data_IF_860904799163
#
_entry.id   IF_860904799163
#
_cell.length_a   1.000
_cell.length_b   1.000
_cell.length_c   1.000
_cell.angle_alpha   90.00
_cell.angle_beta   90.00
_cell.angle_gamma   90.00
#
_symmetry.space_group_name_H-M   'P 1'
#
loop_
_entity.id
_entity.type
_entity.pdbx_description
1 polymer ?
#
# COMPACT_ATOMS: atom_id res chain seq x y z
N UNK A 1 -0.60 75.09 -32.72
CA UNK A 1 -1.29 74.00 -33.34
C UNK A 1 -1.40 72.82 -32.09
N UNK A 2 -2.36 72.06 -31.86
CA UNK A 2 -2.68 70.50 -31.08
C UNK A 2 -3.28 70.34 -32.07
N UNK A 3 -2.58 69.06 -32.29
CA UNK A 3 -2.81 67.62 -33.05
C UNK A 3 -3.69 66.62 -31.98
N UNK A 4 -4.91 66.20 -32.51
CA UNK A 4 -5.62 65.69 -32.01
C UNK A 4 -6.07 64.25 -32.94
N UNK A 5 -5.15 63.12 -32.12
CA UNK A 5 -5.33 61.91 -32.76
C UNK A 5 -6.32 61.27 -31.91
N UNK A 6 -6.17 60.21 -32.35
CA UNK A 6 -7.68 59.33 -31.94
C UNK A 6 -6.50 57.94 -31.98
N UNK A 7 -5.91 57.47 -29.97
CA UNK A 7 -5.33 56.28 -29.79
C UNK A 7 -6.45 55.19 -29.81
N UNK A 8 -6.19 54.02 -30.79
CA UNK A 8 -6.81 52.70 -30.87
C UNK A 8 -5.43 51.74 -30.16
N UNK A 9 -5.85 51.40 -28.43
CA UNK A 9 -5.11 50.66 -28.19
C UNK A 9 -6.14 49.36 -28.37
N UNK A 10 -5.89 48.26 -28.88
CA UNK A 10 -6.06 47.05 -28.89
C UNK A 10 -5.50 46.12 -27.89
N UNK A 11 -6.67 45.48 -26.87
CA UNK A 11 -6.61 44.81 -25.81
C UNK A 11 -6.47 43.40 -25.72
N UNK A 12 -5.27 42.55 -26.36
CA UNK A 12 -5.28 41.83 -26.89
C UNK A 12 -5.17 40.60 -25.63
N UNK A 13 -6.39 40.36 -25.19
CA UNK A 13 -6.59 39.21 -24.02
C UNK A 13 -5.80 37.58 -24.48
N UNK A 14 -4.81 36.85 -24.17
CA UNK A 14 -4.43 35.89 -23.75
C UNK A 14 -5.08 34.99 -23.14
N UNK A 15 -6.31 34.41 -24.17
CA UNK A 15 -7.43 33.30 -23.63
C UNK A 15 -6.57 31.97 -23.50
N UNK A 16 -5.92 31.45 -22.49
CA UNK A 16 -5.38 30.15 -22.29
C UNK A 16 -6.44 29.16 -21.53
N UNK A 17 -6.60 27.73 -22.16
CA UNK A 17 -7.45 26.83 -21.81
C UNK A 17 -6.53 26.51 -20.34
N UNK A 18 -7.11 26.77 -18.74
CA UNK A 18 -6.03 25.62 -18.02
C UNK A 18 -6.96 24.32 -18.07
N UNK A 19 -6.30 23.44 -18.78
CA UNK A 19 -6.48 21.99 -18.64
C UNK A 19 -6.55 21.60 -17.64
N UNK A 20 -7.66 21.77 -16.46
CA UNK A 20 -7.13 21.00 -14.83
C UNK A 20 -6.88 19.48 -15.35
N UNK A 21 -5.51 19.48 -15.15
CA UNK A 21 -5.33 18.22 -15.08
C UNK A 21 -6.40 17.34 -13.89
N UNK A 22 -7.19 16.56 -14.39
CA UNK A 22 -8.05 15.37 -13.25
C UNK A 22 -6.37 15.31 -12.62
N UNK A 23 -6.13 15.42 -11.54
CA UNK A 23 -5.52 15.29 -10.71
C UNK A 23 -6.56 14.23 -9.66
N UNK A 24 -6.36 13.20 -10.05
CA UNK A 24 -7.53 11.70 -9.73
C UNK A 24 -7.16 11.70 -8.29
N UNK A 25 -8.14 12.37 -8.15
CA UNK A 25 -8.38 12.30 -6.86
C UNK A 25 -9.26 10.98 -5.66
N UNK A 26 -9.89 10.64 -7.03
CA UNK A 26 -10.22 9.02 -6.54
C UNK A 26 -9.84 8.02 -7.11
N UNK A 27 -9.62 7.27 -6.17
CA UNK A 27 -8.71 5.72 -5.96
C UNK A 27 -9.32 4.88 -7.24
N UNK A 28 -11.00 5.20 -7.16
CA UNK A 28 -11.32 4.03 -8.39
C UNK A 28 -10.87 4.36 -9.94
N UNK A 29 -10.61 5.71 -10.06
CA UNK A 29 -9.97 6.18 -10.99
C UNK A 29 -8.70 6.21 -11.95
N UNK A 30 -8.20 5.39 -11.29
CA UNK A 30 -6.43 5.16 -11.13
C UNK A 30 -6.17 3.72 -11.93
N UNK A 31 -5.76 3.63 -13.45
CA UNK A 31 -5.45 2.99 -14.04
C UNK A 31 -4.65 1.38 -13.14
N UNK A 32 -3.42 1.77 -13.05
CA UNK A 32 -2.67 0.96 -12.28
C UNK A 32 -2.87 0.96 -10.29
N UNK A 33 -3.70 0.30 -10.21
CA UNK A 33 -4.19 0.15 -9.02
C UNK A 33 -3.09 -0.96 -8.12
N UNK A 34 -2.74 -0.88 -7.11
CA UNK A 34 -1.92 -1.92 -6.33
C UNK A 34 -2.50 -2.75 -5.86
N UNK A 35 -1.70 -4.10 -6.14
CA UNK A 35 -1.97 -5.55 -5.89
C UNK A 35 -1.26 -6.34 -4.83
N UNK A 36 -1.86 -7.66 -4.07
CA UNK A 36 -0.77 -8.54 -3.77
C UNK A 36 -1.36 -9.66 -4.10
N UNK A 37 -0.69 -10.82 -4.27
CA UNK A 37 -0.76 -11.98 -4.77
C UNK A 37 -1.94 -11.98 -6.07
N UNK A 38 -1.63 -11.16 -6.90
CA UNK A 38 -2.61 -10.30 -8.21
C UNK A 38 -4.05 -9.91 -7.86
N UNK A 39 -3.96 -9.91 -6.47
CA UNK A 39 -5.81 -9.67 -6.47
C UNK A 39 -5.38 -8.35 -5.65
N UNK A 40 -6.61 -7.06 -6.95
CA UNK A 40 -6.13 -5.98 -6.54
C UNK A 40 -7.36 -5.53 -5.37
N UNK A 41 -6.32 -4.32 -4.74
CA UNK A 41 -6.65 -3.78 -4.04
C UNK A 41 -7.39 -2.49 -4.21
N UNK A 42 -9.26 -3.25 -3.84
CA UNK A 42 -10.54 -2.52 -3.70
C UNK A 42 -11.41 -2.35 -2.76
N UNK A 43 -11.77 -1.54 -2.11
CA UNK A 43 -12.24 -1.69 -1.05
C UNK A 43 -11.66 -2.34 -0.13
N UNK A 44 -12.38 -2.80 1.23
CA UNK A 44 -11.82 -3.61 2.36
C UNK A 44 -11.52 -5.05 1.93
N UNK A 45 -10.56 -5.71 1.98
CA UNK A 45 -10.66 -7.37 1.53
C UNK A 45 -9.63 -8.14 3.14
N UNK A 46 -10.51 -8.85 3.31
CA UNK A 46 -10.06 -9.99 4.12
C UNK A 46 -8.32 -10.38 3.69
N UNK A 47 -7.70 -11.07 5.31
CA UNK A 47 -6.48 -11.74 4.70
C UNK A 47 -6.45 -13.06 3.33
N UNK A 48 -7.70 -13.70 3.82
CA UNK A 48 -7.90 -15.00 3.07
C UNK A 48 -8.33 -14.35 1.54
N UNK A 49 -9.24 -13.45 1.13
CA UNK A 49 -8.87 -13.01 -0.46
C UNK A 49 -7.59 -12.52 -0.64
N UNK A 50 -6.96 -11.84 0.19
CA UNK A 50 -5.34 -11.77 -0.63
C UNK A 50 -4.67 -12.39 -0.87
N UNK A 51 -4.69 -14.00 -0.15
CA UNK A 51 -4.02 -14.82 0.38
C UNK A 51 -3.30 -14.75 0.76
N UNK A 52 -3.38 -13.95 2.23
CA UNK A 52 -2.33 -13.91 3.40
C UNK A 52 -2.11 -14.93 4.13
N UNK A 53 -1.01 -15.23 4.67
CA UNK A 53 -0.60 -16.00 5.89
C UNK A 53 -1.53 -15.65 6.87
N UNK A 54 -2.19 -16.20 7.79
CA UNK A 54 -2.65 -16.60 8.88
C UNK A 54 -1.86 -15.26 9.57
N UNK A 55 -2.32 -15.22 11.02
CA UNK A 55 -1.36 -14.00 11.83
C UNK A 55 -0.44 -15.53 12.56
N UNK A 56 0.67 -15.16 12.74
CA UNK A 56 1.45 -15.76 13.16
C UNK A 56 1.35 -15.75 15.11
N UNK A 57 1.02 -16.74 15.23
CA UNK A 57 0.94 -17.43 16.61
C UNK A 57 2.06 -17.04 17.45
N UNK A 58 2.19 -16.25 18.52
CA UNK A 58 3.39 -16.56 19.44
C UNK A 58 3.86 -17.57 19.77
N UNK A 59 5.12 -18.24 19.99
CA UNK A 59 5.89 -19.23 19.75
C UNK A 59 6.33 -19.22 21.25
N UNK A 60 6.29 -19.95 22.30
CA UNK A 60 7.00 -20.06 23.13
C UNK A 60 8.67 -20.82 23.36
N UNK A 61 9.26 -20.87 24.20
CA UNK A 61 11.00 -21.65 24.00
C UNK A 61 10.12 -23.03 24.09
N UNK A 62 8.95 -23.37 24.64
CA UNK A 62 8.70 -24.89 24.48
C UNK A 62 8.34 -25.38 23.07
N UNK A 63 7.68 -24.21 22.51
CA UNK A 63 7.01 -24.85 21.44
C UNK A 63 8.06 -24.82 20.04
N UNK A 64 9.23 -23.84 20.34
CA UNK A 64 10.21 -24.15 19.60
C UNK A 64 11.15 -25.66 19.85
N UNK A 65 11.59 -25.95 20.68
CA UNK A 65 12.41 -27.01 21.29
C UNK A 65 11.06 -28.35 21.12
N UNK A 66 10.00 -28.01 20.73
CA UNK A 66 8.99 -29.61 20.98
C UNK A 66 9.54 -29.41 19.26
N UNK A 67 9.15 -28.42 18.42
CA UNK A 67 9.28 -28.98 16.86
C UNK A 67 10.63 -29.05 16.51
N UNK A 68 12.51 -28.94 16.95
CA UNK A 68 12.94 -29.34 16.77
C UNK A 68 14.18 -30.19 17.26
N UNK A 69 13.17 -30.61 18.66
CA UNK A 69 13.61 -31.96 18.85
C UNK A 69 12.40 -32.94 19.26
N UNK A 70 11.41 -32.63 19.38
CA UNK A 70 10.70 -33.79 19.29
C UNK A 70 9.88 -33.64 20.94
N UNK A 71 9.01 -34.56 21.21
CA UNK A 71 8.82 -34.51 22.61
C UNK A 71 9.67 -35.34 23.50
N UNK A 72 9.84 -36.44 22.39
CA UNK A 72 10.71 -37.38 22.92
C UNK A 72 12.24 -36.78 23.10
N UNK A 73 12.82 -36.24 22.34
CA UNK A 73 13.90 -35.15 22.74
C UNK A 73 13.86 -34.56 23.77
N UNK A 74 13.05 -33.96 24.19
CA UNK A 74 12.85 -33.11 25.52
C UNK A 74 12.78 -34.19 26.51
N UNK A 75 12.12 -34.83 26.48
CA UNK A 75 12.49 -35.99 27.66
C UNK A 75 13.68 -36.46 28.08
N UNK A 76 14.57 -36.69 26.95
CA UNK A 76 15.83 -37.13 26.73
C UNK A 76 16.87 -36.09 27.81
N UNK A 77 16.79 -35.14 26.60
CA UNK A 77 17.39 -33.77 27.68
C UNK A 77 17.31 -33.24 28.57
N UNK A 78 15.91 -33.80 29.46
CA UNK A 78 15.41 -33.52 30.72
C UNK A 78 16.11 -34.76 31.86
N UNK A 79 15.92 -35.98 31.16
CA UNK A 79 16.49 -37.04 31.99
C UNK A 79 18.33 -36.92 31.82
N UNK A 80 18.59 -36.23 31.49
CA UNK A 80 20.55 -36.71 31.19
C UNK A 80 20.87 -35.00 32.20
N UNK A 81 19.88 -34.13 32.33
CA UNK A 81 20.38 -33.37 33.40
C UNK A 81 19.75 -33.28 34.85
N UNK A 82 18.58 -34.79 35.43
CA UNK A 82 18.71 -34.97 36.34
C UNK A 82 19.23 -36.23 37.05
N UNK A 83 19.97 -36.50 36.35
CA UNK A 83 20.62 -38.19 36.83
C UNK A 83 21.72 -37.73 36.95
#
# INVERSE_FOLDING_TARGET
MKLNGIINIQRQSLSGNLEKTKQNRNYSDLLNKPRINDVELVDNKTAEELGLQEEMVEMTAQDIDEVLFGKEGMMQSWLRKNI
#
